data_IF_592624716379
#
_entry.id   IF_592624716379
#
_cell.length_a   1.000
_cell.length_b   1.000
_cell.length_c   1.000
_cell.angle_alpha   90.00
_cell.angle_beta   90.00
_cell.angle_gamma   90.00
#
_symmetry.space_group_name_H-M   'P 1'
#
loop_
_entity.id
_entity.type
_entity.pdbx_description
1 polymer ?
#
# COMPACT_ATOMS: atom_id res chain seq x y z
N UNK A 1 -8.55 -4.33 7.95
CA UNK A 1 -7.46 -4.04 8.12
C UNK A 1 -6.94 -3.03 7.80
N UNK A 2 -6.72 -2.97 6.38
CA UNK A 2 -5.66 -1.48 6.13
C UNK A 2 -6.37 -0.15 6.43
N UNK A 3 -7.22 -0.11 6.50
CA UNK A 3 -8.02 1.42 6.80
C UNK A 3 -7.12 2.11 8.21
N UNK A 4 -7.28 1.01 9.33
CA UNK A 4 -6.73 1.21 10.66
C UNK A 4 -5.28 1.47 10.38
N UNK A 5 -4.43 1.45 9.53
CA UNK A 5 -3.06 1.28 9.50
C UNK A 5 -2.63 3.04 9.05
N UNK A 6 -1.70 3.60 10.19
CA UNK A 6 -1.75 4.51 9.97
C UNK A 6 -0.70 5.07 8.83
N UNK A 7 -0.79 5.92 7.59
CA UNK A 7 -0.23 5.96 6.76
C UNK A 7 -0.77 5.69 5.61
N UNK A 8 -2.01 4.80 5.50
CA UNK A 8 -2.91 4.25 4.24
C UNK A 8 -4.06 4.92 4.06
N UNK A 9 -4.12 5.41 3.12
CA UNK A 9 -5.51 6.26 2.68
C UNK A 9 -6.50 5.91 2.43
N UNK A 10 -6.98 6.53 1.33
CA UNK A 10 -8.42 6.17 0.66
C UNK A 10 -8.60 4.83 -0.07
N UNK A 11 -9.24 3.96 -0.10
CA UNK A 11 -9.71 3.32 -0.40
C UNK A 11 -9.88 3.50 -2.29
N UNK A 12 -9.48 3.24 -3.37
CA UNK A 12 -9.21 3.69 -4.78
C UNK A 12 -10.31 3.05 -5.57
N UNK A 13 -9.67 1.48 -5.16
CA UNK A 13 -11.07 0.37 -5.93
C UNK A 13 -10.77 -0.88 -5.85
N UNK A 14 -11.14 -2.08 -6.32
CA UNK A 14 -10.52 -3.57 -6.51
C UNK A 14 -11.74 -4.18 -5.17
N UNK A 15 -12.64 -3.34 -4.90
CA UNK A 15 -13.26 -4.31 -3.48
C UNK A 15 -14.42 -5.66 -4.38
N UNK A 16 -14.44 -5.85 -6.06
CA UNK A 16 -14.62 -6.86 -6.67
C UNK A 16 -13.61 -7.37 -7.76
N UNK A 17 -12.38 -7.42 -6.88
CA UNK A 17 -11.23 -7.71 -7.25
C UNK A 17 -10.34 -8.84 -6.93
N UNK A 18 -9.91 -9.14 -7.14
CA UNK A 18 -8.63 -9.82 -6.55
C UNK A 18 -7.05 -9.06 -6.61
N UNK A 19 -7.59 -7.92 -5.67
CA UNK A 19 -6.94 -6.70 -5.46
C UNK A 19 -7.58 -5.89 -5.09
N UNK A 20 -6.20 -5.02 -3.88
CA UNK A 20 -7.03 -3.54 -3.39
C UNK A 20 -6.45 -2.22 -4.00
N UNK A 21 -6.61 -1.01 -3.89
CA UNK A 21 -6.36 -0.14 -4.53
C UNK A 21 -6.39 0.55 -3.01
N UNK A 22 -4.86 1.48 -2.55
CA UNK A 22 -5.32 2.01 -1.55
C UNK A 22 -3.83 3.14 -1.75
N UNK A 23 -4.58 4.57 -1.43
CA UNK A 23 -3.51 5.40 -1.34
C UNK A 23 -2.40 5.73 -0.10
N UNK A 24 -1.32 5.75 -0.31
CA UNK A 24 -0.07 6.16 0.95
C UNK A 24 0.12 7.46 1.56
N UNK A 25 -0.02 7.80 2.18
CA UNK A 25 -0.13 9.02 2.67
C UNK A 25 1.52 9.75 3.40
N UNK A 26 1.95 10.50 3.08
CA UNK A 26 2.75 10.57 3.97
C UNK A 26 3.15 11.27 5.36
N UNK A 27 3.44 12.41 6.51
CA UNK A 27 3.49 11.98 7.97
C UNK A 27 2.45 13.42 8.04
N UNK A 28 1.76 14.28 6.96
CA UNK A 28 1.03 14.99 7.34
C UNK A 28 -0.43 14.38 6.78
N UNK A 29 -0.75 13.18 6.42
CA UNK A 29 -1.69 12.41 6.18
C UNK A 29 -2.03 12.94 4.52
N UNK A 30 -1.09 13.12 3.64
CA UNK A 30 -1.71 13.86 2.19
C UNK A 30 -1.09 12.22 1.71
N UNK A 31 -1.56 11.99 0.53
CA UNK A 31 -0.87 11.11 -0.76
C UNK A 31 0.14 11.73 -1.13
N UNK A 32 1.12 11.02 -1.14
CA UNK A 32 2.60 11.64 -1.68
C UNK A 32 2.93 10.04 -2.01
N UNK A 33 3.67 10.55 -3.59
CA UNK A 33 4.36 9.89 -4.40
C UNK A 33 5.65 9.31 -4.13
N UNK A 34 6.25 9.86 -3.88
CA UNK A 34 7.93 9.66 -3.35
C UNK A 34 7.38 8.34 -2.10
N UNK A 35 6.81 8.97 -0.69
CA UNK A 35 6.57 7.96 0.55
C UNK A 35 6.21 6.62 -0.31
N UNK A 36 5.02 6.73 -1.22
CA UNK A 36 4.42 5.54 -1.47
C UNK A 36 5.63 4.69 -2.26
N UNK A 37 6.73 5.74 -3.22
CA UNK A 37 7.11 4.65 -4.31
C UNK A 37 8.35 3.91 -3.05
N UNK A 38 8.91 4.46 -1.67
CA UNK A 38 9.65 3.82 -1.02
C UNK A 38 9.02 2.55 -0.13
N UNK A 39 7.53 2.96 0.07
CA UNK A 39 6.97 1.84 0.66
C UNK A 39 7.16 1.07 -0.21
N UNK A 40 6.82 1.03 -1.43
CA UNK A 40 6.63 -0.06 -2.36
C UNK A 40 7.39 -0.68 -2.28
N UNK A 41 9.07 -0.11 -2.59
CA UNK A 41 10.43 -0.73 -2.73
C UNK A 41 10.94 -1.65 -1.33
N UNK A 42 10.57 -0.86 -0.10
CA UNK A 42 10.62 -2.13 1.26
C UNK A 42 9.56 -2.84 1.14
N UNK A 43 8.06 -3.17 0.40
CA UNK A 43 7.62 -3.90 0.43
C UNK A 43 8.22 -5.41 -0.41
N UNK A 44 8.70 -5.03 -1.62
CA UNK A 44 9.17 -5.72 -2.45
C UNK A 44 10.75 -6.05 -1.97
N UNK A 45 11.61 -5.68 -1.24
CA UNK A 45 12.46 -6.43 -0.86
C UNK A 45 12.76 -7.09 0.40
N UNK A 46 11.90 -6.72 1.80
CA UNK A 46 11.86 -7.28 2.83
C UNK A 46 10.83 -7.92 3.12
N UNK A 47 9.38 -7.85 2.15
CA UNK A 47 8.58 -8.80 3.01
C UNK A 47 8.37 -10.08 1.76
N UNK A 48 9.01 -9.98 0.60
CA UNK A 48 8.34 -10.29 -0.07
C UNK A 48 7.34 -10.35 -1.07
N UNK A 49 6.75 -9.14 -0.82
CA UNK A 49 5.09 -9.12 -1.13
C UNK A 49 5.31 -8.44 -2.43
N UNK A 50 4.59 -8.91 -3.63
CA UNK A 50 5.03 -7.91 -4.57
C UNK A 50 3.09 -7.31 -4.81
N UNK A 51 3.50 -5.69 -4.67
CA UNK A 51 2.51 -4.67 -4.77
C UNK A 51 2.89 -4.17 -5.83
N UNK A 52 2.37 -3.35 -7.23
CA UNK A 52 2.12 -2.48 -7.86
C UNK A 52 2.01 -1.31 -7.65
N UNK A 53 3.23 0.00 -8.00
CA UNK A 53 2.98 1.01 -7.88
C UNK A 53 2.12 1.85 -8.32
N UNK A 54 1.15 2.61 -8.43
CA UNK A 54 0.09 3.23 -9.50
C UNK A 54 0.13 4.73 -9.42
N UNK A 55 0.94 5.25 -8.87
CA UNK A 55 1.07 6.59 -8.60
C UNK A 55 0.85 7.61 -9.70
N UNK A 56 1.96 7.24 -10.60
CA UNK A 56 1.79 7.38 -11.97
C UNK A 56 0.87 8.22 -12.63
N UNK A 57 -0.35 7.00 -12.38
CA UNK A 57 -1.91 7.23 -13.15
C UNK A 57 -2.29 8.30 -13.25
N UNK A 58 -3.34 8.79 -14.04
CA UNK A 58 -4.01 9.99 -13.83
C UNK A 58 -5.05 8.90 -12.65
N UNK A 59 -5.61 9.92 -11.98
CA UNK A 59 -6.39 9.74 -10.36
C UNK A 59 -5.86 8.88 -9.68
N UNK A 60 -4.86 8.03 -9.57
CA UNK A 60 -4.49 7.25 -8.20
C UNK A 60 -3.15 7.72 -7.94
N UNK A 61 -3.00 8.91 -7.68
CA UNK A 61 -2.21 9.68 -6.58
C UNK A 61 -1.48 8.96 -5.72
N UNK A 62 -0.10 8.30 -5.50
CA UNK A 62 0.24 7.32 -4.39
C UNK A 62 -0.34 6.17 -3.77
N UNK A 63 -0.75 5.77 -4.97
CA UNK A 63 -1.63 4.25 -5.20
C UNK A 63 -0.88 3.42 -5.03
N UNK A 64 -0.96 2.31 -4.22
CA UNK A 64 -0.33 0.97 -4.43
C UNK A 64 -1.28 0.09 -4.52
N UNK A 65 -1.50 -0.77 -5.85
CA UNK A 65 -2.50 -1.96 -6.14
C UNK A 65 -1.82 -3.07 -5.07
N UNK A 66 -2.54 -3.78 -4.26
CA UNK A 66 -1.80 -4.72 -3.74
C UNK A 66 -2.90 -6.08 -3.98
N UNK A 67 -2.79 -7.30 -4.65
CA UNK A 67 -3.27 -8.50 -4.75
C UNK A 67 -3.67 -9.13 -3.38
N UNK A 68 -4.81 -9.73 -3.49
CA UNK A 68 -5.04 -10.32 -2.75
C UNK A 68 -5.06 -12.05 -2.75
N UNK A 69 -4.02 -12.48 -1.98
CA UNK A 69 -3.26 -13.38 -1.78
C UNK A 69 -3.94 -14.24 -0.73
N UNK A 70 -3.02 -15.67 0.08
CA UNK A 70 -3.24 -16.01 1.31
C UNK A 70 -3.21 -15.30 2.54
N UNK A 71 -3.83 -15.89 3.63
CA UNK A 71 -3.63 -15.56 4.68
C UNK A 71 -2.76 -14.92 4.96
N UNK A 72 -1.56 -16.33 5.02
CA UNK A 72 0.03 -15.88 5.69
C UNK A 72 0.18 -14.67 4.62
N UNK A 73 0.38 -14.48 2.93
CA UNK A 73 0.91 -13.65 2.32
C UNK A 73 0.15 -11.96 2.93
N UNK A 74 -1.09 -12.33 3.05
CA UNK A 74 -1.74 -11.15 3.88
C UNK A 74 -1.11 -10.40 5.51
N UNK A 75 -0.74 -11.65 6.17
CA UNK A 75 -0.26 -11.06 7.46
C UNK A 75 0.75 -10.28 7.39
N UNK A 76 1.84 -11.10 6.36
CA UNK A 76 2.92 -10.69 6.40
C UNK A 76 2.96 -9.05 5.58
N UNK A 77 2.32 -9.01 4.98
CA UNK A 77 2.14 -7.74 4.31
C UNK A 77 1.19 -6.41 5.37
N UNK A 78 0.72 -6.88 6.31
CA UNK A 78 0.05 -6.02 7.07
C UNK A 78 0.94 -5.45 8.11
N UNK A 79 1.94 -6.83 8.60
CA UNK A 79 3.08 -6.55 9.34
C UNK A 79 4.21 -5.72 8.73
N UNK A 80 4.33 -5.84 7.23
CA UNK A 80 5.86 -5.40 6.99
C UNK A 80 5.20 -3.60 6.47
N UNK A 81 3.65 -3.29 6.60
CA UNK A 81 3.25 -1.99 6.29
C UNK A 81 3.00 -1.32 7.52
N UNK A 82 3.24 -2.32 8.74
CA UNK A 82 2.84 -1.28 9.84
C UNK A 82 4.27 -0.58 10.31
N UNK A 83 5.03 -1.73 9.73
CA UNK A 83 6.71 -1.30 10.29
C UNK A 83 7.04 -0.19 9.30
N UNK A 84 6.69 -0.19 8.30
CA UNK A 84 7.18 0.71 7.25
C UNK A 84 6.39 2.07 6.95
N UNK A 85 5.41 2.05 7.36
CA UNK A 85 4.30 3.36 7.14
C UNK A 85 4.63 3.85 8.65
N UNK A 86 5.01 3.12 10.08
CA UNK A 86 5.77 4.04 11.66
C UNK A 86 6.99 4.93 11.38
N UNK A 87 7.74 4.54 10.28
CA UNK A 87 8.99 5.22 10.48
C UNK A 87 8.54 6.41 9.69
#
# INVERSE_FOLDING_TARGET
ELPHIDGIGRLRGGTHANFVLFEILDAHGRPHNPTSLAVYEKLATVAGVVVRFRGAEHGCLACLRITVGTDDEVTRLLEALRHHLAE
#
